data_IF_344258667872
#
_entry.id   IF_344258667872
#
_cell.length_a   1.000
_cell.length_b   1.000
_cell.length_c   1.000
_cell.angle_alpha   90.00
_cell.angle_beta   90.00
_cell.angle_gamma   90.00
#
_symmetry.space_group_name_H-M   'P 1'
#
loop_
_entity.id
_entity.type
_entity.pdbx_description
1 polymer ?
#
# COMPACT_ATOMS: atom_id res chain seq x y z
N UNK A 1 -43.56 16.43 -8.64
CA UNK A 1 -42.55 16.48 -8.00
C UNK A 1 -43.20 16.40 -6.75
N UNK A 2 -43.95 17.14 -6.18
CA UNK A 2 -44.77 16.86 -5.28
C UNK A 2 -45.16 16.21 -4.24
N UNK A 3 -45.79 15.16 -5.40
CA UNK A 3 -46.35 13.38 -5.16
C UNK A 3 -44.89 12.81 -4.81
N UNK A 4 -43.64 12.71 -5.41
CA UNK A 4 -42.55 11.47 -5.31
C UNK A 4 -41.83 12.53 -3.86
N UNK A 5 -41.90 13.78 -3.33
CA UNK A 5 -41.40 14.69 -2.12
C UNK A 5 -42.12 14.03 -1.04
N UNK A 6 -43.75 14.11 -0.99
CA UNK A 6 -44.56 13.54 -0.30
C UNK A 6 -44.66 11.78 -0.05
N UNK A 7 -44.02 10.86 -0.97
CA UNK A 7 -43.93 9.33 -1.05
C UNK A 7 -42.63 8.89 -0.46
N UNK A 8 -41.50 10.07 -0.74
CA UNK A 8 -40.56 10.42 -0.48
C UNK A 8 -39.69 8.85 -1.57
N UNK A 9 -40.20 9.18 -3.19
CA UNK A 9 -39.76 8.08 -4.17
C UNK A 9 -38.43 8.04 -4.70
N UNK A 10 -37.59 7.17 -4.21
CA UNK A 10 -36.48 7.09 -4.44
C UNK A 10 -35.67 6.75 -5.90
N UNK A 11 -36.44 6.76 -6.45
CA UNK A 11 -36.35 6.93 -7.43
C UNK A 11 -36.02 7.94 -8.54
N UNK A 12 -36.83 8.54 -8.54
CA UNK A 12 -36.90 10.17 -9.39
C UNK A 12 -36.46 11.05 -8.39
N UNK A 13 -36.01 10.91 -7.11
CA UNK A 13 -35.02 12.13 -6.56
C UNK A 13 -34.03 11.26 -6.57
N UNK A 14 -33.13 12.48 -6.93
CA UNK A 14 -31.88 12.16 -6.45
C UNK A 14 -31.19 13.33 -5.62
N UNK A 15 -29.97 13.19 -5.28
CA UNK A 15 -29.45 14.43 -4.28
C UNK A 15 -29.23 15.16 -4.75
N UNK A 16 -28.53 15.25 -6.19
CA UNK A 16 -28.27 16.56 -6.82
C UNK A 16 -29.47 17.71 -7.10
N UNK A 17 -30.78 16.66 -7.28
CA UNK A 17 -31.96 17.02 -7.53
C UNK A 17 -32.46 17.85 -5.96
N UNK A 18 -32.24 17.28 -4.63
CA UNK A 18 -33.04 17.84 -3.45
C UNK A 18 -32.05 18.89 -3.01
N UNK A 19 -30.31 18.69 -3.18
CA UNK A 19 -29.63 20.10 -3.13
C UNK A 19 -29.98 21.46 -4.09
N UNK A 20 -30.32 21.55 -4.98
CA UNK A 20 -30.53 22.38 -6.22
C UNK A 20 -32.38 22.62 -5.68
N UNK A 21 -33.28 21.97 -5.29
CA UNK A 21 -34.41 22.30 -4.38
C UNK A 21 -33.84 23.19 -3.00
N UNK A 22 -32.89 22.43 -2.18
CA UNK A 22 -32.87 23.12 -1.01
C UNK A 22 -31.94 25.00 -1.01
N UNK A 23 -31.31 25.20 -2.78
CA UNK A 23 -30.60 25.98 -2.63
C UNK A 23 -31.29 26.70 -3.54
N UNK A 24 -32.08 26.97 -4.23
CA UNK A 24 -33.14 27.79 -5.48
C UNK A 24 -34.51 27.90 -4.88
N UNK A 25 -34.84 26.37 -3.38
CA UNK A 25 -36.57 27.65 -3.06
C UNK A 25 -36.24 28.52 -2.45
N UNK A 26 -37.31 29.42 -2.74
CA UNK A 26 -37.67 30.99 -1.96
C UNK A 26 -37.57 30.21 -0.37
N UNK A 27 -36.89 31.42 0.37
CA UNK A 27 -37.05 31.27 2.03
C UNK A 27 -38.67 31.16 2.43
N UNK A 28 -38.99 30.58 3.63
CA UNK A 28 -40.23 30.39 3.92
C UNK A 28 -41.22 31.61 4.11
N UNK A 29 -40.78 32.47 4.07
CA UNK A 29 -41.42 33.89 4.50
C UNK A 29 -42.18 33.97 2.89
N UNK A 30 -41.41 34.27 2.20
CA UNK A 30 -41.57 34.34 0.43
C UNK A 30 -42.96 33.01 -0.17
N UNK A 31 -42.17 31.98 0.63
CA UNK A 31 -43.52 30.64 0.09
C UNK A 31 -44.43 31.21 0.95
N UNK A 32 -44.66 31.31 2.03
CA UNK A 32 -46.15 31.67 2.88
C UNK A 32 -46.88 33.01 2.39
N UNK A 33 -46.16 33.72 1.53
CA UNK A 33 -46.67 34.89 0.80
C UNK A 33 -47.32 34.47 -0.57
N UNK A 34 -46.35 33.44 -0.95
CA UNK A 34 -47.06 33.19 -2.24
C UNK A 34 -47.91 32.15 -2.59
N UNK A 35 -48.34 31.65 -1.06
CA UNK A 35 -49.57 30.45 -0.76
C UNK A 35 -50.51 31.45 -0.91
N UNK A 36 -50.86 32.33 -0.56
CA UNK A 36 -51.90 33.83 -0.89
C UNK A 36 -52.34 34.03 -2.41
N UNK A 37 -52.16 33.93 -3.28
CA UNK A 37 -51.65 34.21 -4.62
C UNK A 37 -52.40 32.14 -5.28
N UNK A 38 -52.48 31.51 -4.57
CA UNK A 38 -52.84 30.24 -4.90
C UNK A 38 -54.57 30.29 -5.69
N UNK A 39 -55.08 31.12 -5.81
CA UNK A 39 -56.54 31.94 -6.68
C UNK A 39 -55.73 31.99 -7.48
N UNK A 40 -54.86 32.88 -7.94
CA UNK A 40 -54.08 33.62 -9.28
C UNK A 40 -53.65 32.32 -9.72
N UNK A 41 -53.55 30.92 -9.61
CA UNK A 41 -52.36 30.16 -10.21
C UNK A 41 -52.01 30.41 -11.73
N UNK A 42 -52.96 30.60 -12.80
CA UNK A 42 -52.47 30.49 -13.92
C UNK A 42 -51.73 31.78 -14.50
N UNK A 43 -52.08 32.63 -13.56
CA UNK A 43 -51.94 34.32 -13.64
C UNK A 43 -50.04 34.30 -13.52
N UNK A 44 -49.36 33.48 -12.23
CA UNK A 44 -48.29 33.52 -12.21
C UNK A 44 -47.48 32.93 -13.01
N UNK A 45 -46.06 33.25 -13.19
CA UNK A 45 -44.98 32.83 -13.82
C UNK A 45 -44.37 31.40 -13.44
N UNK A 46 -44.33 30.96 -14.41
CA UNK A 46 -43.79 29.22 -14.05
C UNK A 46 -43.29 28.68 -13.22
N UNK A 47 -41.98 29.45 -12.99
CA UNK A 47 -41.12 29.94 -11.14
C UNK A 47 -42.32 30.08 -10.25
N UNK A 48 -43.21 30.80 -10.21
CA UNK A 48 -44.20 31.06 -8.83
C UNK A 48 -45.23 30.16 -8.69
N UNK A 49 -45.68 29.78 -10.05
CA UNK A 49 -46.73 28.33 -9.80
C UNK A 49 -45.62 26.97 -9.30
N UNK A 50 -44.33 27.30 -9.40
CA UNK A 50 -43.78 25.72 -9.12
C UNK A 50 -43.55 26.07 -6.91
N UNK A 51 -43.29 27.49 -7.31
CA UNK A 51 -42.92 27.81 -5.82
C UNK A 51 -44.42 27.31 -5.48
N UNK A 52 -45.76 28.16 -5.51
CA UNK A 52 -46.77 27.69 -4.97
C UNK A 52 -47.40 26.70 -4.70
N UNK A 53 -46.96 25.70 -5.69
CA UNK A 53 -46.88 24.08 -5.70
C UNK A 53 -46.08 23.34 -4.47
N UNK A 54 -45.08 23.90 -4.52
CA UNK A 54 -44.26 23.63 -3.15
C UNK A 54 -44.55 24.27 -1.77
N UNK A 55 -44.61 25.24 -1.63
CA UNK A 55 -45.25 26.35 -0.52
C UNK A 55 -46.54 25.26 0.06
N UNK A 56 -47.04 24.64 -0.65
CA UNK A 56 -48.57 23.92 0.44
C UNK A 56 -47.80 22.77 1.00
N UNK A 57 -46.66 22.00 1.00
CA UNK A 57 -45.75 21.23 1.81
C UNK A 57 -45.61 21.72 3.43
N UNK A 58 -46.25 21.26 4.60
CA UNK A 58 -45.66 21.67 5.54
C UNK A 58 -44.22 21.45 5.86
N UNK A 59 -43.57 22.40 6.17
CA UNK A 59 -42.30 21.95 6.78
C UNK A 59 -41.34 21.73 5.15
N UNK A 60 -41.38 22.02 4.15
CA UNK A 60 -40.64 21.47 3.14
C UNK A 60 -39.32 21.67 3.03
N UNK A 61 -38.75 22.48 3.80
CA UNK A 61 -36.99 22.61 3.86
C UNK A 61 -36.20 21.31 4.83
N UNK A 62 -36.88 21.36 6.22
CA UNK A 62 -36.58 20.32 7.09
C UNK A 62 -37.21 18.71 6.33
N UNK A 63 -37.97 18.67 5.52
CA UNK A 63 -38.33 17.59 4.71
C UNK A 63 -37.33 16.85 3.72
N UNK A 64 -37.15 17.95 3.23
CA UNK A 64 -36.00 17.62 1.84
C UNK A 64 -34.67 17.50 2.50
N UNK A 65 -34.06 18.43 3.77
CA UNK A 65 -33.06 17.78 4.40
C UNK A 65 -32.86 16.45 4.76
N UNK A 66 -33.77 16.05 5.41
CA UNK A 66 -34.22 14.49 5.91
C UNK A 66 -34.26 13.72 4.39
N UNK A 67 -34.39 13.91 3.27
CA UNK A 67 -34.33 13.07 2.60
C UNK A 67 -33.42 12.86 1.49
N UNK A 68 -32.37 14.09 1.68
CA UNK A 68 -31.17 13.95 1.23
C UNK A 68 -30.03 13.19 1.94
N UNK A 69 -30.33 13.17 3.54
CA UNK A 69 -29.98 12.75 4.59
C UNK A 69 -29.90 11.37 4.32
N UNK A 70 -31.04 10.97 4.34
CA UNK A 70 -31.37 9.27 3.76
C UNK A 70 -30.94 8.68 2.67
N UNK A 71 -30.68 9.76 1.67
CA UNK A 71 -30.13 9.50 0.23
C UNK A 71 -28.32 9.05 0.91
N UNK A 72 -27.75 10.20 1.35
CA UNK A 72 -27.00 10.27 1.59
C UNK A 72 -26.01 9.05 2.66
N UNK A 73 -26.89 8.69 3.45
CA UNK A 73 -26.63 8.00 4.81
C UNK A 73 -25.45 6.49 4.22
N UNK A 74 -25.54 5.82 2.97
CA UNK A 74 -25.66 4.51 3.05
C UNK A 74 -23.80 5.03 2.66
N UNK A 75 -23.81 6.45 1.59
CA UNK A 75 -22.32 6.50 1.38
C UNK A 75 -21.65 7.43 2.19
N UNK A 76 -22.15 7.69 3.66
CA UNK A 76 -21.59 8.15 4.65
C UNK A 76 -21.03 7.13 5.15
N UNK A 77 -22.12 6.07 5.65
CA UNK A 77 -21.56 4.60 6.19
C UNK A 77 -20.30 4.12 5.22
N UNK A 78 -20.20 4.14 4.49
CA UNK A 78 -19.67 3.53 3.38
C UNK A 78 -17.83 4.67 3.47
N UNK A 79 -18.22 5.80 3.83
CA UNK A 79 -17.06 6.84 3.70
C UNK A 79 -16.27 6.13 5.19
N UNK A 80 -17.19 6.01 6.71
CA UNK A 80 -16.78 5.47 7.52
C UNK A 80 -16.63 4.40 7.50
N UNK A 81 -15.92 3.43 6.25
CA UNK A 81 -15.81 1.91 6.47
C UNK A 81 -15.36 1.53 7.58
N UNK A 82 -16.65 0.47 7.81
CA UNK A 82 -15.92 -0.45 8.72
C UNK A 82 -14.68 -1.26 8.28
N UNK A 83 -14.40 -1.60 7.47
CA UNK A 83 -13.23 -1.66 6.99
C UNK A 83 -11.87 -0.83 7.32
N UNK A 84 -11.80 0.65 7.69
CA UNK A 84 -10.87 1.19 8.17
C UNK A 84 -10.57 1.13 9.24
N UNK A 85 -11.36 0.83 10.25
CA UNK A 85 -11.64 0.47 11.44
C UNK A 85 -11.14 -0.72 11.99
N UNK A 86 -12.02 -1.80 11.40
CA UNK A 86 -10.53 -3.10 11.61
C UNK A 86 -9.13 -3.08 11.01
N UNK A 87 -9.37 -2.58 9.94
CA UNK A 87 -7.68 -2.48 10.06
C UNK A 87 -7.12 -1.79 10.85
N UNK A 88 -7.21 -0.89 11.28
CA UNK A 88 -6.57 0.31 12.68
C UNK A 88 -6.81 -0.73 13.81
N UNK A 89 -7.88 -1.32 14.04
CA UNK A 89 -8.05 -2.33 15.38
C UNK A 89 -7.03 -3.74 15.34
N UNK A 90 -6.96 -4.16 14.59
CA UNK A 90 -6.11 -5.36 13.72
C UNK A 90 -4.90 -4.57 13.62
N UNK A 91 -4.67 -3.59 13.42
CA UNK A 91 -3.13 -3.33 13.02
C UNK A 91 -2.60 -2.79 15.06
N UNK A 92 -3.71 -1.89 15.63
CA UNK A 92 -3.28 -2.16 16.65
C UNK A 92 -2.34 -3.34 17.86
N UNK A 93 -3.82 -4.22 17.28
CA UNK A 93 -3.21 -5.70 17.75
C UNK A 93 -1.74 -6.85 17.15
N UNK A 94 -1.47 -6.55 16.40
CA UNK A 94 -0.95 -6.66 15.71
C UNK A 94 1.09 -6.15 16.25
N UNK A 95 0.28 -5.00 16.11
CA UNK A 95 1.78 -4.36 16.47
C UNK A 95 2.25 -4.35 18.08
N UNK A 96 1.48 -4.85 18.92
CA UNK A 96 1.36 -5.00 20.64
C UNK A 96 2.16 -6.44 20.55
N UNK A 97 1.47 -7.31 19.75
CA UNK A 97 1.55 -8.57 20.18
C UNK A 97 2.53 -9.73 19.05
N UNK A 98 3.26 -8.64 18.33
CA UNK A 98 4.49 -9.08 17.04
C UNK A 98 5.50 -9.43 18.09
N UNK A 99 5.62 -10.94 18.12
CA UNK A 99 6.95 -11.14 18.84
C UNK A 99 8.19 -10.87 18.59
N UNK A 100 8.14 -10.84 17.09
CA UNK A 100 9.25 -10.71 15.75
C UNK A 100 9.53 -8.86 16.04
N UNK A 101 8.75 -8.39 16.27
CA UNK A 101 8.72 -6.75 16.05
C UNK A 101 9.65 -6.65 17.73
N UNK A 102 9.13 -6.44 18.58
CA UNK A 102 9.26 -6.48 19.48
C UNK A 102 10.81 -7.30 20.18
N UNK A 103 11.25 -8.21 19.36
CA UNK A 103 12.54 -8.34 19.47
C UNK A 103 13.97 -7.75 18.35
N UNK A 104 13.13 -7.04 17.19
CA UNK A 104 14.19 -5.66 16.03
C UNK A 104 13.73 -5.28 16.70
N UNK A 105 12.95 -4.27 17.86
CA UNK A 105 13.38 -3.27 19.13
C UNK A 105 14.18 -3.23 19.90
N UNK A 106 14.04 -4.54 20.48
CA UNK A 106 15.61 -4.92 21.61
C UNK A 106 16.65 -4.92 20.87
N UNK A 107 16.83 -5.06 19.97
CA UNK A 107 18.23 -4.79 19.09
C UNK A 107 18.22 -3.74 18.39
N UNK A 108 17.30 -3.18 18.42
CA UNK A 108 17.79 -1.33 17.99
C UNK A 108 18.47 -0.71 19.39
N UNK A 109 17.84 -1.34 20.62
CA UNK A 109 18.14 -0.94 21.62
C UNK A 109 19.49 -0.90 22.02
N UNK A 110 19.68 -2.56 21.90
CA UNK A 110 21.02 -2.32 22.50
C UNK A 110 22.12 -2.56 21.45
N UNK A 111 22.30 -1.90 20.13
CA UNK A 111 22.99 -1.60 19.15
C UNK A 111 22.92 -0.06 19.77
N UNK A 112 21.70 0.82 19.86
CA UNK A 112 22.00 2.35 20.16
C UNK A 112 22.63 2.41 21.52
N UNK A 113 22.19 1.60 22.45
CA UNK A 113 22.90 1.59 23.69
C UNK A 113 24.65 1.37 23.54
N UNK A 114 25.27 0.55 22.65
CA UNK A 114 26.36 0.10 22.71
C UNK A 114 27.07 1.63 21.89
N UNK A 115 26.79 1.86 20.56
CA UNK A 115 26.94 3.28 19.50
C UNK A 115 26.87 4.58 20.67
N UNK A 116 25.99 4.68 21.53
CA UNK A 116 25.65 5.75 22.22
C UNK A 116 26.93 5.56 23.55
N UNK A 117 27.52 4.86 23.79
CA UNK A 117 28.43 4.23 25.03
C UNK A 117 29.43 5.52 25.08
N UNK A 118 29.55 6.18 26.37
CA UNK A 118 30.71 7.53 26.51
C UNK A 118 29.42 8.67 26.44
N UNK A 119 28.49 8.41 25.91
CA UNK A 119 27.67 9.96 25.80
C UNK A 119 26.07 10.24 26.75
N UNK A 120 25.90 11.16 26.67
CA UNK A 120 24.47 11.29 27.51
C UNK A 120 23.15 10.64 27.72
N UNK A 121 23.73 9.68 26.37
CA UNK A 121 22.13 8.90 25.98
C UNK A 121 23.11 7.14 26.35
N UNK A 122 23.56 7.14 27.25
CA UNK A 122 24.75 5.74 27.32
C UNK A 122 24.05 4.25 27.69
N UNK A 123 23.00 4.89 28.51
CA UNK A 123 21.78 3.72 29.21
C UNK A 123 20.29 3.85 29.09
N UNK A 124 20.21 3.99 27.64
CA UNK A 124 18.75 4.45 27.62
C UNK A 124 17.77 2.95 27.58
N UNK A 125 16.94 3.22 28.36
CA UNK A 125 15.96 1.89 29.20
C UNK A 125 14.61 1.92 27.95
N UNK A 126 14.51 2.90 27.09
CA UNK A 126 13.90 2.23 25.57
C UNK A 126 13.96 3.93 24.67
N UNK A 127 13.21 3.88 23.62
CA UNK A 127 13.04 4.92 22.60
C UNK A 127 12.17 5.43 22.30
N UNK A 128 11.78 6.55 21.23
CA UNK A 128 10.27 6.71 20.72
C UNK A 128 10.21 6.42 19.68
N UNK A 129 9.00 5.62 19.14
CA UNK A 129 9.07 4.98 18.07
C UNK A 129 9.25 5.81 16.26
N UNK A 130 9.07 7.01 16.87
CA UNK A 130 9.79 8.41 15.64
C UNK A 130 10.86 8.28 15.32
N UNK A 131 11.62 7.61 16.22
CA UNK A 131 12.61 7.42 16.13
C UNK A 131 13.21 6.58 14.80
N UNK A 132 12.58 5.18 14.43
CA UNK A 132 12.45 4.43 13.40
C UNK A 132 12.83 4.56 12.20
N UNK A 133 12.01 5.68 11.81
CA UNK A 133 11.96 6.22 10.54
C UNK A 133 13.81 7.19 10.18
N UNK A 134 14.57 7.33 11.36
CA UNK A 134 16.01 8.38 11.36
C UNK A 134 17.04 6.77 11.27
N UNK A 135 16.80 5.56 11.56
CA UNK A 135 17.68 4.87 11.48
C UNK A 135 18.57 5.00 10.21
N UNK A 136 18.00 4.93 8.85
CA UNK A 136 18.20 5.34 7.69
C UNK A 136 19.36 5.99 7.43
N UNK A 137 19.55 7.39 8.69
CA UNK A 137 20.39 8.91 8.43
C UNK A 137 21.64 8.18 9.04
N UNK A 138 21.89 7.62 10.42
CA UNK A 138 22.84 6.97 10.54
C UNK A 138 23.91 6.16 9.47
N UNK A 139 24.88 6.88 8.89
CA UNK A 139 25.58 5.87 8.44
C UNK A 139 26.94 5.49 8.75
N UNK A 140 27.84 3.99 8.55
CA UNK A 140 29.10 3.73 8.70
C UNK A 140 29.76 5.24 8.38
N UNK A 141 31.39 4.50 8.50
CA UNK A 141 32.35 5.73 8.08
C UNK A 141 32.64 5.29 6.13
N UNK A 142 32.17 3.98 5.91
CA UNK A 142 31.92 3.83 4.81
C UNK A 142 30.99 4.87 3.72
N UNK A 143 30.34 5.35 4.60
CA UNK A 143 29.11 6.18 4.56
C UNK A 143 28.33 5.34 2.98
N UNK A 144 28.62 4.06 2.85
CA UNK A 144 27.30 3.38 2.44
C UNK A 144 26.82 2.36 2.59
N UNK A 145 27.00 1.88 4.16
CA UNK A 145 26.27 0.91 4.89
C UNK A 145 25.45 2.06 5.56
N UNK A 146 24.11 1.56 5.90
CA UNK A 146 23.24 2.58 7.41
C UNK A 146 22.91 1.50 8.25
N UNK A 147 22.91 2.29 9.31
CA UNK A 147 22.71 1.27 10.79
C UNK A 147 21.54 0.22 10.46
N UNK A 148 20.53 0.64 9.19
CA UNK A 148 19.01 -0.09 9.02
C UNK A 148 20.18 -1.30 8.18
N UNK A 149 20.88 -1.28 7.42
CA UNK A 149 21.76 -2.48 6.53
C UNK A 149 22.12 -3.31 7.77
N UNK A 150 22.78 -2.87 8.77
CA UNK A 150 23.51 -3.39 9.82
C UNK A 150 22.72 -4.27 10.47
N UNK A 151 21.27 -3.41 10.87
CA UNK A 151 20.35 -4.33 11.56
C UNK A 151 19.85 -5.40 10.48
N UNK A 152 19.66 -5.04 9.56
CA UNK A 152 18.90 -6.21 8.81
C UNK A 152 20.17 -7.74 8.57
N UNK A 153 21.14 -7.05 8.39
CA UNK A 153 22.26 -8.21 8.26
C UNK A 153 22.41 -8.95 9.41
N UNK A 154 22.34 -8.33 10.81
CA UNK A 154 22.15 -9.01 12.14
C UNK A 154 20.80 -9.89 12.25
N UNK A 155 20.15 -9.53 11.81
CA UNK A 155 18.62 -10.28 12.24
C UNK A 155 18.59 -11.24 11.20
N UNK A 156 18.96 -11.09 10.15
CA UNK A 156 18.88 -12.07 8.99
C UNK A 156 20.29 -13.28 9.41
N UNK A 157 21.14 -12.76 9.98
CA UNK A 157 22.32 -13.96 10.27
C UNK A 157 22.03 -14.51 11.97
N UNK A 158 21.04 -13.91 12.48
CA UNK A 158 20.87 -14.47 14.00
C UNK A 158 19.88 -14.79 14.55
N UNK A 159 18.61 -14.45 13.36
CA UNK A 159 17.16 -14.18 13.91
C UNK A 159 16.57 -14.59 12.58
N UNK A 160 16.46 -14.78 11.79
CA UNK A 160 16.36 -15.20 10.57
C UNK A 160 14.59 -15.52 10.52
N UNK A 161 13.97 -15.95 11.87
CA UNK A 161 12.34 -15.93 12.19
C UNK A 161 11.75 -14.84 11.60
N UNK A 162 12.62 -13.50 12.27
CA UNK A 162 12.68 -12.18 12.51
C UNK A 162 12.74 -11.47 11.23
N UNK A 163 13.16 -12.05 10.34
CA UNK A 163 12.82 -11.37 8.64
C UNK A 163 11.96 -10.80 8.32
N UNK A 164 11.15 -11.83 8.31
CA UNK A 164 9.00 -11.71 7.90
C UNK A 164 8.47 -10.97 9.50
N UNK A 165 8.91 -10.19 9.77
CA UNK A 165 8.10 -9.44 10.98
C UNK A 165 7.15 -8.76 10.21
N UNK A 166 7.32 -8.36 8.68
CA UNK A 166 6.69 -7.62 7.96
C UNK A 166 5.22 -8.13 7.60
N UNK A 167 5.29 -9.68 7.76
CA UNK A 167 3.64 -10.12 7.70
C UNK A 167 3.09 -10.50 8.33
N UNK A 168 3.96 -9.93 10.17
CA UNK A 168 3.06 -10.19 10.98
C UNK A 168 2.22 -8.72 11.34
N UNK A 169 2.27 -7.23 10.06
CA UNK A 169 2.11 -6.17 10.44
C UNK A 169 1.46 -5.96 8.45
N UNK A 170 0.07 -6.61 8.70
CA UNK A 170 -0.19 -6.53 7.38
C UNK A 170 -1.31 -5.32 7.23
N UNK A 171 -1.75 -4.93 8.47
CA UNK A 171 -3.13 -3.92 8.42
C UNK A 171 -2.24 -2.61 8.48
N UNK A 172 -0.96 -2.37 8.84
CA UNK A 172 -0.25 -1.10 9.32
C UNK A 172 -0.32 -0.63 8.35
N UNK A 173 -0.60 -1.13 6.56
CA UNK A 173 -0.27 -0.45 5.56
C UNK A 173 -1.96 0.36 5.43
N UNK A 174 -2.92 -0.28 5.88
CA UNK A 174 -3.98 0.05 5.64
C UNK A 174 -4.55 1.58 6.85
N UNK A 175 -3.74 1.18 8.03
CA UNK A 175 -3.76 1.32 9.31
C UNK A 175 -3.55 3.08 9.31
N UNK A 176 -2.17 3.52 8.45
CA UNK A 176 -1.73 4.45 7.79
C UNK A 176 -2.10 5.32 7.57
N UNK A 177 -3.53 5.07 6.37
CA UNK A 177 -4.31 6.13 5.49
C UNK A 177 -6.06 6.38 6.42
N UNK A 178 -5.40 5.85 7.81
CA UNK A 178 -7.00 6.15 8.37
C UNK A 178 -6.74 7.57 9.29
N UNK A 179 -7.26 8.26 8.77
CA UNK A 179 -7.48 9.61 9.34
C UNK A 179 -8.61 9.62 10.59
N UNK A 180 -7.89 9.30 11.95
CA UNK A 180 -8.85 9.14 13.20
C UNK A 180 -9.61 10.40 13.70
N UNK A 181 -9.19 11.73 13.10
CA UNK A 181 -9.79 12.98 13.05
C UNK A 181 -11.04 13.02 11.81
N UNK A 182 -10.66 12.86 10.53
CA UNK A 182 -11.86 13.26 9.76
C UNK A 182 -13.10 11.87 10.21
N UNK A 183 -12.62 10.70 10.65
CA UNK A 183 -13.55 9.93 11.38
C UNK A 183 -14.48 10.46 12.26
N UNK A 184 -14.20 10.98 13.17
CA UNK A 184 -14.69 11.77 14.05
C UNK A 184 -15.29 12.75 13.78
N UNK A 185 -15.06 13.88 13.12
CA UNK A 185 -15.86 14.64 12.24
C UNK A 185 -16.69 14.28 11.81
N UNK A 186 -16.68 12.93 10.86
CA UNK A 186 -18.19 12.13 10.38
C UNK A 186 -18.94 11.64 11.17
N UNK A 187 -18.36 11.00 12.22
CA UNK A 187 -19.63 10.52 13.50
C UNK A 187 -19.90 11.32 14.10
N UNK A 188 -19.57 13.14 14.34
CA UNK A 188 -20.05 13.64 14.81
C UNK A 188 -20.86 14.41 13.85
N UNK A 189 -20.87 14.57 12.60
CA UNK A 189 -21.88 15.21 11.73
C UNK A 189 -22.87 14.17 11.52
N UNK A 190 -22.72 12.62 11.50
CA UNK A 190 -24.15 12.53 11.55
C UNK A 190 -25.04 11.83 12.57
N UNK A 191 -24.38 11.66 14.05
CA UNK A 191 -24.55 12.36 15.38
C UNK A 191 -25.80 13.23 14.99
N UNK A 192 -25.33 14.87 14.33
CA UNK A 192 -26.23 16.09 14.57
C UNK A 192 -27.46 15.37 13.60
N UNK A 193 -27.36 14.85 12.80
CA UNK A 193 -27.92 14.88 11.42
C UNK A 193 -29.35 13.79 11.91
N UNK A 194 -28.78 12.24 12.46
CA UNK A 194 -29.51 11.80 13.53
C UNK A 194 -30.32 12.29 14.41
N UNK A 195 -30.29 13.18 14.74
CA UNK A 195 -30.90 14.02 16.42
C UNK A 195 -31.69 14.86 15.25
N UNK A 196 -31.48 15.61 14.42
CA UNK A 196 -32.01 16.72 13.52
C UNK A 196 -33.66 15.75 13.00
N UNK A 197 -33.24 14.56 12.33
CA UNK A 197 -34.63 13.87 12.03
C UNK A 197 -34.94 13.46 13.02
N UNK A 198 -34.41 13.41 14.64
CA UNK A 198 -35.41 12.96 15.15
C UNK A 198 -36.68 14.11 15.65
N UNK A 199 -35.86 15.13 15.64
CA UNK A 199 -36.59 16.77 16.09
C UNK A 199 -37.39 16.70 15.06
N UNK A 200 -37.28 16.35 14.07
CA UNK A 200 -38.33 16.64 12.37
C UNK A 200 -39.13 15.82 12.25
N UNK A 201 -38.89 14.48 12.92
CA UNK A 201 -40.41 13.38 13.34
C UNK A 201 -40.86 14.08 14.59
N UNK A 202 -40.30 14.41 15.91
CA UNK A 202 -41.39 14.18 16.49
C UNK A 202 -42.19 15.50 16.24
N UNK A 203 -41.44 16.86 16.05
CA UNK A 203 -42.37 17.87 15.27
C UNK A 203 -43.52 17.52 14.05
N UNK A 204 -43.48 16.63 12.91
CA UNK A 204 -44.21 16.16 12.27
C UNK A 204 -45.62 16.16 12.06
N UNK A 205 -46.33 16.96 11.18
CA UNK A 205 -47.70 16.62 11.19
C UNK A 205 -47.88 16.34 9.83
N UNK A 206 -48.46 15.15 9.34
CA UNK A 206 -48.99 14.40 8.72
C UNK A 206 -49.91 15.42 7.49
N UNK A 207 -49.46 15.61 6.47
CA UNK A 207 -49.78 17.00 5.37
C UNK A 207 -51.11 16.22 5.45
N UNK A 208 -51.36 15.28 4.30
CA UNK A 208 -52.46 14.19 4.08
C UNK A 208 -52.29 13.20 3.97
N UNK A 209 -52.99 11.98 4.45
CA UNK A 209 -53.46 10.71 4.15
C UNK A 209 -52.54 10.07 2.86
N UNK A 210 -52.45 10.97 1.87
CA UNK A 210 -50.91 10.09 0.82
C UNK A 210 -49.29 10.60 1.41
N UNK A 211 -49.64 10.82 2.98
CA UNK A 211 -48.30 11.70 3.00
C UNK A 211 -47.52 10.12 3.92
N UNK A 212 -46.47 9.20 3.22
CA UNK A 212 -45.61 8.64 4.16
C UNK A 212 -44.77 8.93 4.60
N UNK A 213 -44.08 10.19 4.69
CA UNK A 213 -42.62 10.43 5.26
C UNK A 213 -42.62 9.80 7.18
N UNK A 214 -43.56 10.10 7.22
CA UNK A 214 -43.38 9.78 9.14
C UNK A 214 -42.79 8.42 9.01
N UNK A 215 -43.55 7.27 8.53
CA UNK A 215 -43.19 5.91 8.66
C UNK A 215 -41.97 5.65 7.83
N UNK A 216 -41.79 5.89 6.66
CA UNK A 216 -40.39 6.15 5.72
C UNK A 216 -38.87 6.34 6.77
N UNK A 217 -39.59 7.56 7.23
CA UNK A 217 -38.21 8.39 7.49
C UNK A 217 -38.33 7.41 9.47
N UNK A 218 -39.71 7.08 9.97
CA UNK A 218 -39.41 6.41 11.43
C UNK A 218 -38.14 5.51 10.99
N UNK A 219 -38.95 4.40 10.30
CA UNK A 219 -38.17 3.60 10.02
C UNK A 219 -36.34 3.24 9.56
N UNK A 220 -36.55 4.52 8.71
CA UNK A 220 -34.94 4.59 8.25
C UNK A 220 -34.14 5.19 9.85
N UNK A 221 -35.06 6.11 11.02
CA UNK A 221 -34.28 6.84 11.99
C UNK A 221 -33.85 5.76 12.54
N UNK A 222 -34.71 4.59 12.89
CA UNK A 222 -34.12 3.50 13.43
C UNK A 222 -32.97 2.94 13.11
N UNK A 223 -33.25 2.71 11.61
CA UNK A 223 -31.72 1.61 10.88
C UNK A 223 -30.66 2.92 10.90
N UNK A 224 -30.59 4.11 10.56
CA UNK A 224 -29.86 4.69 11.19
C UNK A 224 -29.19 4.83 12.28
N UNK A 225 -29.85 5.22 13.43
CA UNK A 225 -29.27 5.07 15.12
C UNK A 225 -28.65 4.18 15.31
N UNK A 226 -28.79 2.93 14.81
CA UNK A 226 -28.38 1.60 15.06
C UNK A 226 -27.21 1.39 14.33
N UNK A 227 -27.13 1.76 13.06
CA UNK A 227 -25.90 1.98 12.66
C UNK A 227 -24.67 2.99 12.96
N UNK A 228 -25.15 4.18 13.36
CA UNK A 228 -24.38 5.30 14.17
C UNK A 228 -23.61 4.47 15.12
N UNK A 229 -24.93 3.89 16.08
CA UNK A 229 -24.57 3.29 17.45
C UNK A 229 -22.99 2.29 17.37
N UNK A 230 -23.61 1.28 16.30
CA UNK A 230 -22.29 0.19 15.90
C UNK A 230 -20.87 1.15 15.48
N UNK A 231 -21.21 2.11 14.66
CA UNK A 231 -19.72 3.02 14.29
C UNK A 231 -19.34 3.95 15.37
N UNK A 232 -19.60 3.82 16.17
CA UNK A 232 -19.61 4.88 17.43
C UNK A 232 -18.71 3.57 18.46
N UNK A 233 -19.07 2.74 18.57
CA UNK A 233 -18.74 1.51 19.25
C UNK A 233 -17.46 1.53 18.66
N UNK A 234 -17.46 0.60 17.70
CA UNK A 234 -16.28 0.75 16.91
C UNK A 234 -15.18 1.50 17.55
N UNK A 235 -15.18 2.96 16.73
CA UNK A 235 -14.51 4.05 16.91
C UNK A 235 -13.33 4.15 18.68
N UNK A 236 -14.73 4.13 19.35
CA UNK A 236 -14.49 3.93 21.21
C UNK A 236 -13.44 2.60 21.34
N UNK A 237 -13.75 1.33 20.36
CA UNK A 237 -12.69 0.41 20.58
C UNK A 237 -11.34 0.77 19.95
N UNK A 238 -11.62 1.13 18.85
CA UNK A 238 -10.31 1.96 18.31
C UNK A 238 -9.19 2.93 19.02
N UNK A 239 -9.96 3.68 19.41
CA UNK A 239 -9.26 4.68 19.87
C UNK A 239 -8.75 4.03 21.66
N UNK A 240 -9.33 3.21 22.42
CA UNK A 240 -9.34 2.67 23.81
C UNK A 240 -7.86 1.63 23.49
N UNK A 241 -8.19 0.63 22.39
CA UNK A 241 -6.46 0.07 21.89
C UNK A 241 -5.21 1.16 21.62
N UNK A 242 -5.56 2.49 20.97
CA UNK A 242 -4.97 3.27 20.51
C UNK A 242 -4.60 3.86 21.88
N UNK A 243 -4.96 3.86 22.89
CA UNK A 243 -4.40 4.50 24.04
C UNK A 243 -3.78 3.10 24.81
N UNK A 244 -3.83 2.12 24.66
CA UNK A 244 -3.09 0.74 25.22
C UNK A 244 -2.52 0.80 24.66
N UNK A 245 -1.33 1.06 23.42
CA UNK A 245 -0.48 1.33 22.32
C UNK A 245 0.24 2.51 23.45
N UNK A 246 -0.20 3.64 23.40
CA UNK A 246 0.51 4.82 23.65
C UNK A 246 1.06 4.29 25.11
N UNK A 247 0.07 3.90 26.12
CA UNK A 247 0.89 3.03 27.56
C UNK A 247 2.07 2.07 27.22
N UNK A 248 1.65 1.27 26.36
CA UNK A 248 3.06 -0.26 26.01
C UNK A 248 4.07 0.50 25.01
N UNK A 249 4.19 1.55 24.37
CA UNK A 249 4.78 2.19 23.83
C UNK A 249 5.72 3.40 24.57
N UNK A 250 5.04 4.12 25.45
CA UNK A 250 5.06 4.97 26.08
C UNK A 250 5.52 6.05 25.44
N UNK A 251 4.29 7.02 24.96
CA UNK A 251 4.12 8.09 24.04
C UNK A 251 3.00 9.05 24.61
N UNK A 252 2.86 9.89 23.80
CA UNK A 252 1.52 10.70 24.26
C UNK A 252 0.80 10.64 22.76
N UNK A 253 -0.89 9.98 23.13
CA UNK A 253 -1.46 9.66 21.99
C UNK A 253 -2.28 11.24 21.73
N UNK A 254 -1.81 12.02 22.82
CA UNK A 254 -2.48 13.65 21.86
C UNK A 254 -1.36 14.26 21.04
N UNK A 255 -0.21 14.28 21.31
CA UNK A 255 0.82 14.26 20.45
C UNK A 255 1.27 14.06 19.02
N UNK A 256 0.71 12.64 19.54
CA UNK A 256 1.13 11.78 18.15
C UNK A 256 -0.10 10.70 17.77
N UNK A 257 -0.49 11.09 16.09
CA UNK A 257 -1.63 10.58 16.13
C UNK A 257 -1.82 9.50 15.21
N UNK A 258 -2.70 8.74 15.86
CA UNK A 258 -2.83 7.37 14.99
C UNK A 258 -2.09 6.88 13.49
N UNK A 259 -2.40 7.97 12.78
CA UNK A 259 -2.09 7.84 11.59
C UNK A 259 -0.61 7.68 10.70
N UNK A 260 -0.14 9.03 12.53
CA UNK A 260 1.63 9.28 12.28
C UNK A 260 2.44 8.43 12.73
N UNK A 261 1.62 7.50 14.00
CA UNK A 261 2.33 5.94 14.45
C UNK A 261 1.98 5.01 13.19
N UNK A 262 1.17 4.59 13.01
CA UNK A 262 1.43 3.63 12.01
C UNK A 262 2.21 4.10 10.48
N UNK A 263 2.18 5.15 10.30
CA UNK A 263 2.83 5.69 9.03
C UNK A 263 5.01 5.61 8.88
N UNK A 264 4.82 5.86 10.34
CA UNK A 264 6.39 5.50 10.99
C UNK A 264 6.61 4.45 10.80
N UNK A 265 6.17 3.47 11.14
CA UNK A 265 6.18 1.59 11.46
C UNK A 265 6.48 1.24 10.24
N UNK A 266 5.21 1.69 9.06
CA UNK A 266 5.13 1.51 7.67
C UNK A 266 6.51 1.98 7.14
N UNK A 267 6.85 2.96 7.29
CA UNK A 267 7.80 3.55 7.09
C UNK A 267 9.04 2.41 7.29
N UNK A 268 9.48 2.32 8.92
CA UNK A 268 10.39 1.37 9.08
C UNK A 268 10.23 0.29 8.35
N UNK A 269 9.25 -0.31 8.11
CA UNK A 269 9.15 -1.65 7.99
C UNK A 269 9.64 -1.42 5.95
N UNK A 270 9.21 -0.56 5.24
CA UNK A 270 9.55 -0.66 4.10
C UNK A 270 11.10 -0.56 3.91
N UNK A 271 11.26 0.70 4.73
CA UNK A 271 12.60 0.40 4.75
C UNK A 271 13.44 -0.86 5.28
N UNK A 272 13.23 -1.18 5.89
CA UNK A 272 14.10 -2.60 6.41
C UNK A 272 14.35 -3.53 5.30
N UNK A 273 12.64 -3.77 4.97
CA UNK A 273 12.60 -4.91 3.62
C UNK A 273 13.99 -4.42 2.15
N UNK A 274 13.82 -2.68 2.40
CA UNK A 274 14.30 -2.73 1.19
C UNK A 274 16.14 -2.13 1.59
N UNK A 275 17.00 -2.11 2.86
CA UNK A 275 17.83 -2.51 3.39
C UNK A 275 18.53 -4.57 3.25
N UNK A 276 17.33 -4.92 3.32
CA UNK A 276 17.20 -6.33 3.14
C UNK A 276 17.98 -6.70 2.01
N UNK A 277 16.82 -6.08 0.91
CA UNK A 277 17.52 -6.50 -0.67
C UNK A 277 18.83 -5.97 -0.96
N UNK A 278 18.92 -4.89 -0.31
CA UNK A 278 20.42 -4.04 -0.93
C UNK A 278 21.54 -4.52 -0.48
N UNK A 279 21.26 -5.46 0.71
CA UNK A 279 22.16 -6.36 1.32
C UNK A 279 22.37 -7.45 0.51
N UNK A 280 21.23 -8.00 -0.44
CA UNK A 280 21.75 -9.38 -0.49
C UNK A 280 22.16 -8.87 -1.65
N UNK A 281 21.40 -8.11 -2.93
CA UNK A 281 22.14 -7.80 -4.13
C UNK A 281 23.78 -7.09 -4.18
N UNK A 282 24.17 -6.57 -2.87
CA UNK A 282 25.79 -6.08 -2.94
C UNK A 282 26.26 -7.62 -2.53
N UNK A 283 25.83 -8.57 -1.63
CA UNK A 283 26.98 -9.59 -1.11
C UNK A 283 26.76 -10.65 -2.60
N UNK A 284 25.67 -10.93 -3.00
CA UNK A 284 25.78 -11.30 -4.72
C UNK A 284 26.73 -10.33 -5.94
N UNK A 285 26.73 -9.25 -6.27
CA UNK A 285 27.72 -8.70 -6.50
C UNK A 285 29.05 -8.73 -6.09
N UNK A 286 29.51 -8.71 -5.01
CA UNK A 286 30.55 -9.00 -4.36
C UNK A 286 31.37 -10.34 -4.54
N UNK A 287 30.18 -11.66 -4.50
CA UNK A 287 30.49 -12.54 -4.70
C UNK A 287 30.88 -12.89 -6.46
N UNK A 288 30.24 -12.30 -7.10
CA UNK A 288 30.42 -12.11 -8.46
C UNK A 288 31.73 -11.70 -8.55
N UNK A 289 32.37 -10.26 -8.36
CA UNK A 289 33.35 -9.86 -8.60
C UNK A 289 34.45 -10.86 -8.38
N UNK A 290 34.38 -11.57 -6.92
CA UNK A 290 35.57 -11.80 -6.09
C UNK A 290 35.58 -13.15 -7.44
N UNK A 291 35.05 -13.71 -7.79
CA UNK A 291 35.09 -14.73 -8.62
C UNK A 291 35.86 -14.55 -9.71
N UNK A 292 34.97 -13.66 -10.53
CA UNK A 292 35.60 -12.69 -11.78
C UNK A 292 37.23 -12.22 -11.66
N UNK A 293 37.79 -11.95 -10.40
CA UNK A 293 39.18 -11.82 -9.95
C UNK A 293 39.88 -13.00 -9.49
N UNK A 294 39.31 -13.92 -9.04
CA UNK A 294 40.13 -15.13 -9.17
C UNK A 294 40.24 -15.50 -10.52
N UNK A 295 39.34 -16.44 -11.55
CA UNK A 295 39.77 -16.28 -12.73
C UNK A 295 40.60 -15.82 -13.63
N UNK A 296 40.49 -14.18 -13.46
CA UNK A 296 41.43 -13.62 -13.96
C UNK A 296 42.96 -13.64 -13.87
N UNK A 297 43.04 -13.90 -12.70
CA UNK A 297 44.30 -14.33 -11.62
C UNK A 297 44.50 -15.44 -12.07
N UNK A 298 43.80 -16.56 -11.81
CA UNK A 298 44.45 -18.03 -12.45
C UNK A 298 44.40 -18.12 -13.35
N UNK A 299 43.83 -17.09 -14.68
CA UNK A 299 44.15 -17.08 -16.47
C UNK A 299 45.52 -16.31 -16.66
N UNK A 300 46.03 -15.33 -15.93
CA UNK A 300 47.03 -14.76 -16.10
C UNK A 300 48.15 -16.04 -15.18
N UNK A 301 48.46 -16.90 -14.27
CA UNK A 301 49.14 -17.83 -13.91
C UNK A 301 49.25 -18.67 -15.02
N UNK A 302 48.38 -19.25 -15.25
CA UNK A 302 48.61 -20.16 -16.50
C UNK A 302 49.01 -19.48 -17.98
N UNK A 303 49.11 -18.24 -18.29
CA UNK A 303 49.68 -17.97 -19.06
C UNK A 303 50.78 -17.32 -18.88
N UNK A 304 51.12 -17.33 -17.59
CA UNK A 304 52.68 -16.51 -17.48
C UNK A 304 53.59 -18.68 -17.23
N UNK A 305 52.81 -19.50 -16.98
CA UNK A 305 53.23 -21.13 -16.83
C UNK A 305 53.69 -21.49 -18.11
N UNK A 306 52.86 -21.12 -19.25
CA UNK A 306 52.97 -21.04 -20.60
C UNK A 306 53.95 -20.90 -21.07
N UNK A 307 54.60 -19.19 -20.94
CA UNK A 307 55.21 -18.56 -21.81
C UNK A 307 56.70 -18.79 -20.69
N UNK A 308 56.74 -19.14 -19.76
CA UNK A 308 57.68 -19.98 -19.00
C UNK A 308 58.43 -21.43 -19.35
N UNK A 309 56.89 -22.29 -20.05
CA UNK A 309 57.93 -23.26 -20.25
C UNK A 309 57.85 -23.37 -21.87
N UNK A 310 57.75 -22.29 -22.46
CA UNK A 310 57.73 -22.08 -24.19
C UNK A 310 59.26 -21.46 -24.22
N UNK A 311 59.81 -20.74 -22.98
CA UNK A 311 61.03 -20.00 -22.85
C UNK A 311 61.93 -20.86 -22.92
N UNK A 312 61.73 -22.21 -22.11
CA UNK A 312 62.56 -23.55 -20.98
C UNK A 312 62.84 -24.13 -22.75
N UNK A 313 61.91 -24.31 -23.43
CA UNK A 313 62.18 -25.32 -24.70
C UNK A 313 63.00 -24.78 -25.85
N UNK A 314 63.04 -23.13 -25.64
CA UNK A 314 63.80 -22.15 -26.46
C UNK A 314 65.21 -22.23 -26.11
N UNK A 315 65.63 -22.00 -24.67
CA UNK A 315 67.05 -22.11 -24.25
C UNK A 315 67.78 -23.57 -24.46
N UNK A 316 66.78 -24.52 -24.40
CA UNK A 316 67.44 -26.03 -24.63
C UNK A 316 68.11 -26.20 -26.31
N UNK A 317 67.09 -25.40 -27.03
CA UNK A 317 67.57 -25.35 -28.60
C UNK A 317 68.45 -24.88 -28.54
N UNK A 318 69.62 -23.76 -27.86
CA UNK A 318 70.49 -22.48 -27.74
C UNK A 318 71.86 -23.23 -27.40
N UNK A 319 71.89 -24.28 -26.83
CA UNK A 319 73.05 -25.10 -26.33
C UNK A 319 73.85 -25.38 -27.35
N UNK A 320 75.30 -25.71 -27.35
CA UNK A 320 76.05 -25.56 -28.62
C UNK A 320 76.14 -26.69 -29.53
N UNK A 321 75.67 -28.24 -29.19
CA UNK A 321 75.72 -29.77 -29.42
C UNK A 321 74.24 -29.72 -29.98
N UNK A 322 74.34 -29.88 -31.87
CA UNK A 322 73.04 -29.83 -32.71
C UNK A 322 72.55 -31.20 -32.83
N UNK A 323 72.99 -32.24 -31.79
CA UNK A 323 73.03 -33.51 -32.39
C UNK A 323 71.54 -34.13 -30.87
N UNK A 324 70.39 -34.08 -31.21
CA UNK A 324 69.31 -34.08 -30.47
C UNK A 324 68.44 -33.37 -30.12
N UNK A 325 68.96 -31.73 -30.08
CA UNK A 325 67.55 -31.21 -29.92
C UNK A 325 66.25 -31.20 -31.08
N UNK A 326 66.01 -31.85 -32.12
CA UNK A 326 65.21 -32.32 -32.60
C UNK A 326 64.21 -33.50 -32.33
N UNK A 327 65.32 -33.79 -31.66
CA UNK A 327 64.43 -35.44 -31.44
C UNK A 327 64.09 -35.09 -29.91
N UNK A 328 64.49 -34.35 -28.89
CA UNK A 328 63.55 -33.56 -27.49
C UNK A 328 62.47 -32.79 -28.38
N UNK A 329 62.42 -32.45 -29.17
CA UNK A 329 61.08 -31.13 -29.68
C UNK A 329 60.57 -32.19 -30.42
N UNK A 330 60.49 -33.61 -30.95
CA UNK A 330 59.76 -34.20 -31.46
C UNK A 330 58.76 -34.95 -29.78
N UNK A 331 59.78 -35.11 -28.82
CA UNK A 331 59.39 -35.78 -27.93
C UNK A 331 58.45 -34.78 -27.33
N UNK A 332 58.75 -34.10 -26.74
CA UNK A 332 57.65 -32.57 -26.69
C UNK A 332 56.79 -32.56 -27.02
N UNK A 333 56.74 -32.48 -28.98
CA UNK A 333 55.13 -32.59 -29.51
C UNK A 333 54.34 -33.65 -29.51
N UNK A 334 55.08 -34.94 -29.06
CA UNK A 334 54.11 -36.15 -28.86
C UNK A 334 52.36 -36.39 -28.21
N UNK A 335 52.59 -35.49 -27.30
CA UNK A 335 51.40 -35.34 -26.77
C UNK A 335 50.39 -34.35 -27.29
N UNK A 336 50.99 -33.17 -28.15
CA UNK A 336 49.81 -32.65 -28.40
C UNK A 336 49.58 -32.85 -30.05
N UNK A 337 50.03 -33.41 -30.79
CA UNK A 337 49.89 -34.78 -31.99
C UNK A 337 48.75 -35.84 -31.37
N UNK A 338 48.43 -35.83 -30.10
CA UNK A 338 47.51 -36.37 -29.42
C UNK A 338 45.97 -36.09 -29.33
N UNK A 339 45.75 -35.17 -30.27
CA UNK A 339 43.87 -35.70 -30.44
C UNK A 339 42.85 -36.32 -29.85
N UNK A 340 41.91 -35.96 -29.31
CA UNK A 340 41.25 -36.53 -28.71
C UNK A 340 40.36 -36.97 -30.57
N UNK A 341 40.91 -38.00 -31.32
CA UNK A 341 39.65 -37.67 -32.11
C UNK A 341 38.18 -38.48 -31.76
N UNK A 342 37.24 -37.24 -31.23
CA UNK A 342 36.27 -37.98 -31.52
C UNK A 342 35.26 -36.51 -31.83
N UNK A 343 35.21 -36.64 -32.76
CA UNK A 343 33.87 -35.57 -33.17
C UNK A 343 33.34 -36.65 -34.25
N UNK A 344 32.50 -37.49 -34.29
CA UNK A 344 31.14 -37.92 -35.30
C UNK A 344 30.70 -37.05 -35.64
N UNK A 345 30.67 -36.31 -36.66
CA UNK A 345 30.10 -35.54 -37.57
C UNK A 345 29.72 -36.62 -38.96
N UNK A 346 29.63 -37.40 -39.65
CA UNK A 346 29.41 -38.61 -40.99
C UNK A 346 28.69 -37.38 -41.80
N UNK A 347 29.27 -37.54 -42.82
CA UNK A 347 28.51 -37.43 -44.42
C UNK A 347 27.89 -36.06 -44.91
N UNK A 348 28.97 -35.42 -45.63
CA UNK A 348 28.62 -34.15 -46.51
C UNK A 348 29.79 -34.85 -47.53
N UNK A 349 29.94 -35.42 -49.16
CA UNK A 349 29.30 -35.10 -50.25
C UNK A 349 29.82 -35.71 -51.17
N UNK A 350 28.90 -36.29 -52.03
CA UNK A 350 29.00 -36.60 -53.18
C UNK A 350 27.20 -37.52 -53.87
N UNK A 351 26.37 -36.93 -54.51
CA UNK A 351 26.21 -36.30 -55.46
C UNK A 351 25.43 -36.42 -56.09
N UNK A 352 24.30 -35.32 -56.76
CA UNK A 352 23.33 -35.94 -58.01
C UNK A 352 21.85 -35.22 -58.35
N UNK A 353 22.16 -33.89 -58.85
CA UNK A 353 20.78 -33.47 -59.98
C UNK A 353 19.57 -33.31 -59.31
N UNK A 354 19.20 -32.21 -59.58
CA UNK A 354 17.62 -31.71 -60.38
C UNK A 354 16.78 -31.19 -59.45
N UNK A 355 16.25 -29.79 -59.45
CA UNK A 355 14.87 -29.29 -60.07
C UNK A 355 14.40 -28.40 -58.92
N UNK A 356 14.26 -27.26 -59.29
CA UNK A 356 13.56 -26.01 -58.64
C UNK A 356 12.28 -26.14 -58.48
N UNK A 357 11.25 -24.50 -58.37
CA UNK A 357 11.14 -24.47 -57.13
C UNK A 357 9.53 -24.33 -57.32
N UNK A 358 8.72 -24.54 -55.59
CA UNK A 358 7.20 -23.92 -55.60
C UNK A 358 6.64 -23.42 -54.38
N UNK A 359 6.41 -22.21 -54.73
CA UNK A 359 5.68 -21.29 -53.70
C UNK A 359 4.41 -22.15 -52.79
N UNK A 360 4.31 -21.72 -51.51
CA UNK A 360 2.81 -20.89 -51.18
C UNK A 360 2.53 -21.21 -49.81
N UNK A 361 2.45 -20.03 -49.44
CA UNK A 361 0.82 -19.71 -48.29
C UNK A 361 1.19 -20.33 -46.70
N UNK A 362 1.20 -19.02 -46.14
CA UNK A 362 0.03 -18.88 -44.80
C UNK A 362 -0.68 -19.66 -44.30
N UNK A 363 -0.55 -19.62 -43.03
CA UNK A 363 -2.13 -19.57 -42.01
C UNK A 363 -1.52 -19.47 -40.66
N UNK A 364 -2.38 -18.13 -40.25
CA UNK A 364 -2.20 -17.79 -38.89
C UNK A 364 -2.52 -18.60 -37.66
N UNK A 365 -2.43 -18.69 -36.66
CA UNK A 365 -3.14 -18.44 -35.58
C UNK A 365 -2.01 -18.92 -33.99
N UNK A 366 -2.26 -17.82 -33.10
CA UNK A 366 -3.22 -17.32 -32.31
C UNK A 366 -3.72 -18.04 -30.97
N UNK A 367 -3.45 -17.84 -29.62
CA UNK A 367 -4.16 -18.28 -28.81
C UNK A 367 -3.19 -18.34 -27.78
N UNK A 368 -3.20 -17.57 -26.80
CA UNK A 368 -3.83 -17.06 -25.90
C UNK A 368 -4.12 -18.30 -24.31
N UNK A 369 -3.26 -18.64 -23.24
CA UNK A 369 -4.19 -18.69 -21.74
C UNK A 369 -4.42 -20.13 -21.77
N UNK A 370 -4.37 -20.33 -20.50
CA UNK A 370 -4.53 -19.58 -18.94
C UNK A 370 -3.83 -18.77 -18.35
#
# INVERSE_FOLDING_TARGET
MQKYILKVDEEHLTDAMLQQLIRYMPEPEQLARLEQFKDQYNELAEAEQFAVTMSSIKKLVPRLKSISFKMKFQELVQDIKPVRYVAATAACEEVKTSKKFCLILQIILLIGNYMNAGSRNEQAVGFEISLLTKLNSTKAADHKTTLLHYLAEIVENKYPDALNFAEELMHVDRAARVSAEQIQKNLSQMKKSVKQLETDLKNFRPHNEEDRFADVMASFLTEASAQYEILENMFKQMEKLYEDLSVYYAFDPKKYASDEFFTDIKTFKDMFQEAHKDNVHQREMEEKMRRAKEAKEKAEKEKQERLAKKKQLIDISSGEDQEGVMDSLLEALKPVLRFPTNLGVKHLLEGGSEKSPAESKSVKKQYIFP
#
